data_IF_066861364521
#
_entry.id   IF_066861364521
#
_cell.length_a   1.000
_cell.length_b   1.000
_cell.length_c   1.000
_cell.angle_alpha   90.00
_cell.angle_beta   90.00
_cell.angle_gamma   90.00
#
_symmetry.space_group_name_H-M   'P 1'
#
loop_
_entity.id
_entity.type
_entity.pdbx_description
1 polymer ?
#
# COMPACT_ATOMS: atom_id res chain seq x y z
N UNK A 1 23.50 -4.45 28.31
CA UNK A 1 23.79 -4.65 26.23
C UNK A 1 23.00 -3.63 26.23
N UNK A 2 22.64 -2.66 25.41
CA UNK A 2 21.39 -1.42 25.27
C UNK A 2 20.63 -2.34 23.42
N UNK A 3 19.84 -2.92 23.86
CA UNK A 3 18.85 -3.49 22.43
C UNK A 3 18.27 -1.84 21.99
N UNK A 4 19.00 -2.06 20.92
CA UNK A 4 18.26 -0.27 20.23
C UNK A 4 17.55 -1.55 18.94
N UNK A 5 16.18 -1.55 19.27
CA UNK A 5 15.50 -2.59 18.87
C UNK A 5 14.45 -1.17 17.92
N UNK A 6 15.76 -1.35 16.71
CA UNK A 6 14.29 -0.83 15.80
C UNK A 6 14.05 -1.77 14.82
N UNK A 7 12.79 -1.79 15.59
CA UNK A 7 11.34 -2.70 14.80
C UNK A 7 11.31 -1.56 13.92
N UNK A 8 11.73 -1.85 12.82
CA UNK A 8 10.46 -1.19 11.69
C UNK A 8 9.39 -0.94 11.95
N UNK A 9 8.93 0.36 12.26
CA UNK A 9 7.33 0.37 12.33
C UNK A 9 6.98 -0.83 11.31
N UNK A 10 6.00 -1.66 10.96
CA UNK A 10 5.62 -2.20 10.28
C UNK A 10 4.22 -1.54 10.02
N UNK A 11 4.09 -0.64 8.49
CA UNK A 11 3.51 0.19 7.78
C UNK A 11 2.05 -0.97 7.94
N UNK A 12 1.51 -1.19 8.58
CA UNK A 12 0.08 -1.82 8.10
C UNK A 12 -0.84 -0.87 7.46
N UNK A 13 -1.62 -1.74 6.46
CA UNK A 13 -2.73 -1.12 5.74
C UNK A 13 -3.30 -2.12 5.19
N UNK A 14 -4.75 -1.93 4.47
CA UNK A 14 -5.73 -2.45 3.82
C UNK A 14 -5.13 -2.84 2.71
N UNK A 15 -5.04 -4.11 1.61
CA UNK A 15 -4.55 -4.18 0.46
C UNK A 15 -6.13 -3.63 -0.27
N UNK A 16 -6.36 -3.11 -1.08
CA UNK A 16 -7.40 -2.93 -1.83
C UNK A 16 -7.82 -3.83 -2.98
N UNK A 17 -6.97 -4.72 -2.98
CA UNK A 17 -7.32 -5.74 -4.00
C UNK A 17 -7.97 -6.96 -2.81
N UNK A 18 -7.41 -7.43 -2.35
CA UNK A 18 -7.67 -9.03 -1.51
C UNK A 18 -8.52 -8.69 -0.27
N UNK A 19 -8.40 -7.51 0.37
CA UNK A 19 -8.97 -6.79 1.40
C UNK A 19 -8.24 -7.45 3.23
N UNK A 20 -7.49 -7.72 2.77
CA UNK A 20 -6.51 -8.24 3.78
C UNK A 20 -5.72 -7.74 4.12
N UNK A 21 -5.53 -7.55 5.54
CA UNK A 21 -4.39 -6.71 6.25
C UNK A 21 -2.92 -6.80 6.02
N UNK A 22 -2.34 -6.02 5.90
CA UNK A 22 -1.02 -6.41 5.29
C UNK A 22 -0.10 -5.34 6.01
N UNK A 23 1.26 -6.39 5.96
CA UNK A 23 2.26 -5.27 7.24
C UNK A 23 3.55 -4.87 5.76
N UNK A 24 4.39 -4.15 6.02
CA UNK A 24 5.31 -3.95 5.71
C UNK A 24 5.18 -3.29 4.40
N UNK A 25 5.60 -3.50 2.85
CA UNK A 25 5.85 -2.65 1.39
C UNK A 25 4.51 -2.67 0.76
N UNK A 26 4.10 -1.36 0.39
CA UNK A 26 2.77 -1.08 -0.09
C UNK A 26 2.95 -0.88 -1.44
N UNK A 27 2.20 -1.16 -2.25
CA UNK A 27 2.80 -0.78 -4.13
C UNK A 27 1.36 0.05 -4.40
N UNK A 28 1.66 0.79 -5.27
CA UNK A 28 0.38 1.25 -6.15
C UNK A 28 0.06 1.28 -7.32
N UNK A 29 -0.89 0.62 -8.20
CA UNK A 29 -1.18 -0.22 -9.23
C UNK A 29 -2.31 1.14 -9.75
N UNK A 30 -1.65 1.38 -11.24
CA UNK A 30 -2.30 2.27 -11.81
C UNK A 30 -2.42 1.85 -13.48
N UNK A 31 -3.14 2.21 -14.07
CA UNK A 31 -3.55 2.09 -15.44
C UNK A 31 -4.06 3.45 -15.89
N UNK A 32 -3.38 3.90 -16.92
CA UNK A 32 -4.12 4.83 -17.74
C UNK A 32 -4.62 4.42 -18.96
N UNK A 33 -5.38 5.47 -19.74
CA UNK A 33 -6.26 5.47 -21.45
C UNK A 33 -6.53 6.79 -21.58
N UNK A 34 -5.81 7.11 -22.55
CA UNK A 34 -6.15 8.48 -22.93
C UNK A 34 -6.24 9.46 -22.34
N UNK A 35 -4.87 9.24 -21.08
CA UNK A 35 -5.15 10.35 -20.45
C UNK A 35 -5.96 10.28 -19.12
N UNK A 36 -6.58 9.43 -19.38
CA UNK A 36 -7.63 9.36 -18.14
C UNK A 36 -7.01 8.14 -17.31
N UNK A 37 -7.09 8.26 -16.11
CA UNK A 37 -6.68 7.03 -14.84
C UNK A 37 -7.87 6.11 -14.67
N UNK A 38 -8.18 4.88 -14.96
CA UNK A 38 -8.86 3.95 -14.85
C UNK A 38 -8.35 3.14 -13.80
N UNK A 39 -7.54 2.88 -13.53
CA UNK A 39 -7.27 2.57 -11.85
C UNK A 39 -6.44 3.15 -11.05
N UNK A 40 -6.37 2.90 -9.96
CA UNK A 40 -5.84 3.73 -8.89
C UNK A 40 -5.89 3.02 -7.96
N UNK A 41 -4.44 2.41 -7.29
CA UNK A 41 -5.11 1.46 -5.83
C UNK A 41 -3.91 1.17 -5.37
N UNK A 42 -3.94 0.94 -3.85
CA UNK A 42 -2.75 0.34 -2.78
C UNK A 42 -2.73 -1.01 -2.57
N UNK A 43 -1.89 -1.72 -3.01
CA UNK A 43 -1.73 -3.25 -3.18
C UNK A 43 -0.69 -3.98 -2.12
N UNK A 44 -0.62 -5.17 -1.18
CA UNK A 44 0.37 -5.76 -1.15
C UNK A 44 1.11 -6.11 -2.32
N UNK A 45 2.32 -6.54 -1.59
CA UNK A 45 3.33 -7.60 -2.46
C UNK A 45 2.96 -8.60 -3.60
N UNK A 46 1.99 -9.04 -3.20
CA UNK A 46 1.57 -10.67 -4.04
C UNK A 46 0.35 -9.75 -5.32
N UNK A 47 -0.57 -9.02 -4.94
CA UNK A 47 -1.21 -8.14 -5.75
C UNK A 47 -0.56 -7.46 -6.87
N UNK A 48 0.69 -6.87 -6.10
CA UNK A 48 1.56 -6.03 -7.06
C UNK A 48 2.13 -7.31 -8.09
N UNK A 49 2.59 -7.98 -7.87
CA UNK A 49 2.95 -9.45 -8.52
C UNK A 49 1.83 -9.79 -10.22
N UNK A 50 1.24 -9.88 -9.45
CA UNK A 50 -0.13 -10.53 -10.23
C UNK A 50 -0.46 -9.24 -10.91
N UNK A 51 -0.74 -7.62 -10.61
CA UNK A 51 -0.93 -6.96 -11.51
C UNK A 51 0.66 -6.38 -12.52
N UNK A 52 1.93 -7.14 -12.27
CA UNK A 52 2.63 -6.53 -13.55
C UNK A 52 2.04 -7.40 -14.45
N UNK A 53 1.74 -8.94 -13.98
CA UNK A 53 1.61 -10.03 -15.07
C UNK A 53 0.45 -9.63 -16.05
N UNK A 54 -0.29 -8.85 -15.55
CA UNK A 54 -1.58 -8.18 -16.52
C UNK A 54 -0.76 -7.44 -17.09
N UNK A 55 0.27 -6.64 -17.13
CA UNK A 55 0.77 -5.15 -17.75
C UNK A 55 0.51 -4.25 -17.15
N UNK A 56 -0.21 -3.67 -15.61
CA UNK A 56 -0.47 -2.94 -15.44
C UNK A 56 0.93 -1.63 -14.30
N UNK A 57 0.80 -0.60 -14.24
CA UNK A 57 1.88 -0.14 -13.73
C UNK A 57 1.41 -0.42 -12.17
N UNK A 58 3.05 -0.44 -11.70
CA UNK A 58 2.86 -0.71 -10.49
C UNK A 58 4.05 0.40 -9.65
N UNK A 59 4.46 0.80 -8.74
CA UNK A 59 5.54 1.57 -7.98
C UNK A 59 5.30 0.84 -6.76
N UNK A 60 6.47 0.49 -5.92
CA UNK A 60 6.45 0.54 -4.39
C UNK A 60 6.22 2.37 -3.46
N UNK A 61 5.40 2.40 -3.06
CA UNK A 61 5.45 3.67 -2.29
C UNK A 61 5.85 3.35 -0.79
N UNK A 62 5.84 4.44 -0.12
CA UNK A 62 6.01 4.81 1.11
C UNK A 62 4.85 5.06 1.96
N UNK A 63 4.14 4.48 2.56
CA UNK A 63 2.72 4.74 3.37
C UNK A 63 3.30 6.00 4.34
N UNK A 64 2.54 7.22 4.69
CA UNK A 64 2.51 7.92 5.97
C UNK A 64 2.05 6.96 6.85
N UNK A 65 2.92 7.02 8.01
CA UNK A 65 2.54 6.79 9.44
C UNK A 65 1.21 7.31 9.66
N UNK A 66 0.26 6.84 9.41
CA UNK A 66 -1.13 7.54 10.02
C UNK A 66 -0.93 7.03 11.73
N UNK A 67 -0.44 7.64 12.53
CA UNK A 67 -0.99 7.78 14.06
C UNK A 67 -2.76 8.59 13.93
N UNK A 68 -3.18 7.03 14.63
CA UNK A 68 -4.59 7.23 14.18
C UNK A 68 -5.37 8.57 14.05
N UNK A 69 -5.49 8.79 13.27
CA UNK A 69 -6.39 10.28 12.85
C UNK A 69 -7.93 9.76 13.64
N UNK A 70 -8.15 10.77 15.45
CA UNK A 70 -9.44 10.18 15.80
C UNK A 70 -10.45 10.98 14.89
N UNK A 71 -11.25 10.43 14.40
CA UNK A 71 -12.69 11.03 13.73
C UNK A 71 -12.94 11.18 14.72
N UNK A 72 -13.11 12.53 15.20
CA UNK A 72 -14.09 12.92 16.85
C UNK A 72 -14.95 13.15 15.36
N UNK A 73 -16.43 12.44 15.68
CA UNK A 73 -18.15 12.62 15.13
C UNK A 73 -18.04 14.14 16.71
N UNK A 74 -18.78 15.64 16.36
CA UNK A 74 -19.22 16.53 16.67
C UNK A 74 -20.49 16.26 17.19
#
# INVERSE_FOLDING_TARGET
MAQHLLLPLLMEFVCRHCSELCEGDAYRVMSEQDGVVLLDMIVCYQCSLEARELALSTQKIDLPRRGVSQVVYH
#
